data_IF_940573120077
#
_entry.id   IF_940573120077
#
_cell.length_a   1.000
_cell.length_b   1.000
_cell.length_c   1.000
_cell.angle_alpha   90.00
_cell.angle_beta   90.00
_cell.angle_gamma   90.00
#
_symmetry.space_group_name_H-M   'P 1'
#
loop_
_entity.id
_entity.type
_entity.pdbx_description
1 polymer ?
#
# COMPACT_ATOMS: atom_id res chain seq x y z
N UNK A 1 17.04 -4.40 15.28
CA UNK A 1 16.01 -3.25 14.62
C UNK A 1 15.31 -2.99 15.69
N UNK A 2 14.87 -2.09 16.70
CA UNK A 2 14.22 -1.75 17.53
C UNK A 2 12.31 -1.92 17.11
N UNK A 3 11.91 -2.40 17.54
CA UNK A 3 10.41 -3.07 17.17
C UNK A 3 9.47 -2.02 17.42
N UNK A 4 8.76 -2.18 16.16
CA UNK A 4 7.84 -0.79 16.11
C UNK A 4 6.70 -1.40 16.04
N UNK A 5 5.60 0.01 16.60
CA UNK A 5 4.16 -0.20 16.11
C UNK A 5 3.63 -0.46 15.11
N UNK A 6 3.10 -1.10 13.60
CA UNK A 6 3.08 -0.44 12.94
C UNK A 6 1.74 -0.34 11.91
N UNK A 7 1.00 0.45 11.61
CA UNK A 7 -0.46 0.41 11.14
C UNK A 7 -0.18 0.44 9.38
N UNK A 8 -0.76 0.00 9.07
CA UNK A 8 -0.97 -0.73 7.80
C UNK A 8 -2.48 -0.34 7.01
N UNK A 9 -2.81 1.06 7.03
CA UNK A 9 -3.96 0.87 6.14
C UNK A 9 -4.09 0.92 4.86
N UNK A 10 -5.75 0.46 4.10
CA UNK A 10 -5.76 -0.49 3.09
C UNK A 10 -4.91 -1.40 2.45
N UNK A 11 -4.66 -2.52 3.39
CA UNK A 11 -3.48 -3.44 3.79
C UNK A 11 -3.47 -3.99 2.44
N UNK A 12 -4.84 -4.11 1.56
CA UNK A 12 -5.05 -5.50 0.14
C UNK A 12 -4.56 -6.63 1.18
N UNK A 13 -3.79 -7.45 0.28
CA UNK A 13 -3.27 -8.85 0.75
C UNK A 13 -1.88 -8.75 1.14
N UNK A 14 -1.32 -7.68 1.48
CA UNK A 14 -0.31 -6.96 2.46
C UNK A 14 0.64 -7.79 1.47
N UNK A 15 0.96 -6.69 0.34
CA UNK A 15 2.02 -6.90 -1.13
C UNK A 15 2.98 -5.91 -0.18
N UNK A 16 2.67 -4.94 0.42
CA UNK A 16 3.75 -3.77 1.03
C UNK A 16 4.29 -4.66 2.48
N UNK A 17 3.66 -5.51 3.27
CA UNK A 17 3.81 -6.22 4.08
C UNK A 17 5.20 -6.98 4.12
N UNK A 18 5.26 -7.89 2.94
CA UNK A 18 5.95 -8.89 2.57
C UNK A 18 7.51 -8.75 2.71
N UNK A 19 8.08 -7.93 2.99
CA UNK A 19 9.82 -8.12 2.96
C UNK A 19 9.86 -6.89 4.67
N UNK A 20 8.81 -6.57 5.26
CA UNK A 20 8.76 -6.13 6.33
C UNK A 20 9.82 -6.51 7.66
N UNK A 21 9.55 -8.29 7.53
CA UNK A 21 10.29 -8.80 8.74
C UNK A 21 9.00 -8.97 9.47
N UNK A 22 9.41 -9.94 10.77
CA UNK A 22 8.31 -10.66 11.76
C UNK A 22 8.55 -9.99 12.95
N UNK A 23 9.63 -8.83 13.39
CA UNK A 23 9.72 -8.03 14.29
C UNK A 23 9.27 -6.60 14.77
N UNK A 24 8.14 -6.36 13.65
CA UNK A 24 7.47 -5.27 14.23
C UNK A 24 5.92 -5.77 14.35
N UNK A 25 5.55 -4.95 15.60
CA UNK A 25 3.76 -4.63 15.83
C UNK A 25 3.11 -4.51 14.22
N UNK A 26 2.18 -5.70 13.87
CA UNK A 26 1.44 -4.85 12.98
C UNK A 26 0.18 -4.93 12.78
N UNK A 27 -0.48 -3.85 12.95
CA UNK A 27 -2.06 -3.83 12.67
C UNK A 27 -2.70 -3.64 11.15
N UNK A 28 -3.01 -4.42 10.45
CA UNK A 28 -3.51 -4.01 9.22
C UNK A 28 -5.14 -3.95 8.80
N UNK A 29 -5.50 -2.93 8.31
CA UNK A 29 -6.90 -2.73 7.98
C UNK A 29 -7.25 -2.38 6.57
N UNK A 30 -8.43 -3.31 6.44
CA UNK A 30 -8.62 -3.68 4.85
C UNK A 30 -10.40 -3.81 5.12
N UNK A 31 -11.22 -3.37 4.14
CA UNK A 31 -12.44 -2.72 4.46
C UNK A 31 -12.78 -4.18 4.11
N UNK A 32 -12.54 -5.14 2.67
CA UNK A 32 -13.44 -6.45 2.32
C UNK A 32 -12.37 -7.28 3.10
N UNK A 33 -13.49 -8.20 3.44
CA UNK A 33 -13.49 -8.75 4.70
C UNK A 33 -12.34 -10.19 3.62
N UNK A 34 -13.42 -10.50 2.53
CA UNK A 34 -12.15 -11.83 1.77
C UNK A 34 -10.72 -10.95 1.36
N UNK A 35 -10.67 -10.06 1.41
CA UNK A 35 -8.82 -9.38 0.83
C UNK A 35 -8.25 -9.65 2.38
N UNK A 36 -9.21 -9.42 3.70
CA UNK A 36 -8.35 -9.21 4.89
C UNK A 36 -8.45 -10.98 5.71
N UNK A 37 -9.42 -11.70 4.85
CA UNK A 37 -8.96 -13.38 5.32
C UNK A 37 -7.56 -13.56 4.55
N UNK A 38 -7.40 -13.19 3.30
CA UNK A 38 -6.27 -13.45 2.55
C UNK A 38 -5.19 -13.10 2.91
N UNK A 39 -5.33 -11.67 3.60
CA UNK A 39 -3.67 -11.03 4.14
C UNK A 39 -4.08 -11.89 5.53
N UNK A 40 -4.54 -12.15 6.25
CA UNK A 40 -4.61 -13.23 7.40
C UNK A 40 -3.81 -14.91 7.43
N UNK A 41 -4.23 -15.18 6.04
CA UNK A 41 -3.67 -16.33 5.61
C UNK A 41 -2.25 -16.34 5.46
N UNK A 42 -1.41 -15.17 4.87
CA UNK A 42 0.04 -14.94 4.37
C UNK A 42 0.22 -14.17 5.63
N UNK A 43 -0.17 -13.71 6.64
CA UNK A 43 0.67 -12.82 7.92
C UNK A 43 -0.19 -13.45 8.90
N UNK A 44 -0.28 -14.51 9.86
CA UNK A 44 -1.00 -14.81 10.80
C UNK A 44 -0.40 -14.56 11.93
N UNK A 45 0.51 -13.75 12.37
CA UNK A 45 0.86 -13.21 13.58
C UNK A 45 0.49 -11.27 13.57
N UNK A 46 0.21 -11.17 12.47
CA UNK A 46 -0.46 -9.39 12.55
C UNK A 46 -1.74 -9.63 13.07
N UNK A 47 -2.47 -8.33 13.61
CA UNK A 47 -3.54 -8.35 14.12
C UNK A 47 -4.06 -7.53 12.65
N UNK A 48 -5.55 -8.14 12.30
CA UNK A 48 -6.41 -7.54 10.82
C UNK A 48 -7.20 -7.07 11.44
N UNK A 49 -7.95 -5.99 10.90
CA UNK A 49 -8.82 -5.14 11.44
C UNK A 49 -9.94 -5.03 9.80
N UNK A 50 -11.14 -5.75 10.04
CA UNK A 50 -12.34 -5.34 9.04
C UNK A 50 -12.54 -4.18 8.87
N UNK A 51 -12.47 -3.39 8.48
CA UNK A 51 -13.11 -2.03 8.72
C UNK A 51 -12.02 -0.77 7.36
N UNK A 52 -13.60 0.39 7.95
CA UNK A 52 -12.97 1.82 6.82
C UNK A 52 -11.27 1.94 7.75
N UNK A 53 -10.29 2.24 6.87
CA UNK A 53 -9.04 2.67 7.17
C UNK A 53 -9.04 3.94 7.95
N UNK A 54 -9.81 4.79 7.34
CA UNK A 54 -10.02 6.74 7.83
C UNK A 54 -10.31 6.65 8.98
N UNK A 55 -11.55 5.68 9.46
CA UNK A 55 -12.65 5.50 10.74
C UNK A 55 -11.05 5.41 11.87
N UNK A 56 -10.70 4.25 11.73
CA UNK A 56 -9.66 3.34 12.70
C UNK A 56 -8.55 4.61 12.35
N UNK A 57 -7.64 5.16 11.18
CA UNK A 57 -6.66 6.01 11.55
C UNK A 57 -7.53 6.58 12.39
N UNK A 58 -8.18 8.02 12.26
CA UNK A 58 -8.73 8.91 13.42
C UNK A 58 -8.56 8.74 14.88
N UNK A 59 -9.12 7.03 15.38
CA UNK A 59 -9.38 6.54 16.40
C UNK A 59 -8.04 5.92 17.10
N UNK A 60 -7.11 5.60 16.50
CA UNK A 60 -6.30 5.04 17.19
C UNK A 60 -4.69 5.33 16.49
N UNK A 61 -4.70 6.28 15.99
CA UNK A 61 -3.26 6.69 15.37
C UNK A 61 -2.00 7.05 16.29
N UNK A 62 -2.54 7.21 17.46
CA UNK A 62 -1.61 7.78 18.78
C UNK A 62 -0.54 6.31 18.88
N UNK A 63 -1.24 5.11 19.07
CA UNK A 63 -0.84 3.93 19.14
C UNK A 63 0.57 3.14 18.72
N UNK A 64 0.64 4.07 17.13
CA UNK A 64 1.50 3.21 16.36
C UNK A 64 2.54 4.39 16.50
N UNK A 65 3.91 4.05 15.52
CA UNK A 65 5.46 4.84 15.51
C UNK A 65 5.08 4.84 14.09
N UNK A 66 4.88 4.20 13.38
CA UNK A 66 4.98 3.86 11.88
C UNK A 66 3.36 4.00 11.22
N UNK A 67 2.85 4.92 10.40
CA UNK A 67 1.55 4.79 9.48
C UNK A 67 1.72 4.63 7.92
N UNK A 68 1.52 3.55 7.21
CA UNK A 68 1.70 3.19 5.85
C UNK A 68 -0.32 3.70 5.16
N UNK A 69 -0.56 4.35 4.51
CA UNK A 69 -1.08 4.54 3.62
C UNK A 69 -1.36 4.32 2.23
N UNK A 70 -2.43 2.71 1.49
CA UNK A 70 -2.48 3.01 0.32
C UNK A 70 -3.99 3.31 -0.17
N UNK A 71 -4.33 4.12 -0.22
CA UNK A 71 -6.02 4.28 -0.34
C UNK A 71 -6.51 4.18 -1.47
N UNK A 72 -7.53 3.73 -1.94
CA UNK A 72 -7.97 3.18 -3.47
C UNK A 72 -7.28 4.11 -4.78
N UNK A 73 -6.68 3.15 -5.44
CA UNK A 73 -6.00 4.11 -6.49
C UNK A 73 -6.91 3.89 -7.95
N UNK A 74 -8.01 3.63 -7.74
CA UNK A 74 -9.33 3.08 -9.46
C UNK A 74 -9.22 4.45 -9.79
N UNK A 75 -10.09 5.54 -9.14
CA UNK A 75 -10.53 6.65 -9.26
C UNK A 75 -9.34 7.74 -9.90
N UNK A 76 -8.34 7.33 -9.54
CA UNK A 76 -6.61 8.00 -10.10
C UNK A 76 -6.14 7.42 -11.48
N UNK A 77 -6.30 6.30 -11.61
CA UNK A 77 -5.48 5.70 -12.19
C UNK A 77 -5.89 6.02 -13.91
N UNK A 78 -4.53 6.17 -14.70
CA UNK A 78 -4.23 7.06 -16.23
C UNK A 78 -5.62 5.74 -16.60
N UNK A 79 -5.28 4.37 -16.74
CA UNK A 79 -5.38 3.32 -17.11
C UNK A 79 -6.82 3.43 -17.50
N UNK A 80 -7.43 3.91 -15.91
CA UNK A 80 -9.02 3.85 -15.80
C UNK A 80 -9.55 4.87 -16.57
N UNK A 81 -8.97 6.03 -16.30
CA UNK A 81 -9.55 7.56 -17.40
C UNK A 81 -9.30 6.61 -18.93
N UNK A 82 -8.58 6.18 -19.14
CA UNK A 82 -8.36 5.85 -20.74
C UNK A 82 -9.29 4.85 -21.26
N UNK A 83 -9.77 4.12 -20.07
CA UNK A 83 -10.77 2.72 -20.35
C UNK A 83 -12.01 3.49 -20.24
N UNK A 84 -12.55 4.71 -19.36
CA UNK A 84 -13.54 5.31 -19.62
C UNK A 84 -13.57 6.12 -20.41
N UNK A 85 -12.89 6.81 -21.39
CA UNK A 85 -13.29 7.65 -22.44
C UNK A 85 -13.20 6.53 -23.63
N UNK A 86 -12.94 5.38 -23.45
CA UNK A 86 -12.85 4.60 -24.57
C UNK A 86 -14.92 4.04 -24.54
N UNK A 87 -15.41 4.06 -23.67
CA UNK A 87 -16.89 3.50 -23.05
C UNK A 87 -16.69 2.61 -22.31
N UNK A 88 -15.28 1.51 -21.83
CA UNK A 88 -15.49 0.58 -21.49
C UNK A 88 -16.08 0.64 -20.08
N UNK A 89 -16.13 2.26 -19.22
CA UNK A 89 -16.23 1.63 -17.89
C UNK A 89 -16.96 3.14 -18.10
N UNK A 90 -18.28 3.26 -16.90
CA UNK A 90 -18.67 4.57 -16.10
C UNK A 90 -17.46 5.99 -15.93
N UNK A 91 -17.37 6.83 -16.82
CA UNK A 91 -16.47 7.97 -15.66
C UNK A 91 -16.79 7.99 -13.91
N UNK A 92 -15.54 8.35 -13.33
CA UNK A 92 -15.93 8.33 -12.01
C UNK A 92 -15.49 10.07 -11.51
N UNK A 93 -15.47 10.21 -10.56
CA UNK A 93 -14.99 11.49 -10.01
C UNK A 93 -13.64 10.93 -8.87
N UNK A 94 -12.77 11.91 -8.92
CA UNK A 94 -11.35 11.35 -8.16
C UNK A 94 -12.18 11.19 -6.76
N UNK A 95 -11.40 10.16 -6.38
CA UNK A 95 -11.75 10.16 -4.72
C UNK A 95 -10.51 10.83 -3.87
N UNK A 96 -10.87 11.89 -3.41
CA UNK A 96 -10.36 12.96 -2.76
C UNK A 96 -9.87 12.78 -0.98
N UNK A 97 -10.17 11.28 -1.09
CA UNK A 97 -10.22 10.75 0.42
C UNK A 97 -8.58 10.65 0.56
N UNK A 98 -7.61 10.41 -0.53
CA UNK A 98 -5.99 10.34 -0.69
C UNK A 98 -5.72 11.54 -0.18
N UNK A 99 -6.12 12.49 -0.84
CA UNK A 99 -5.36 13.80 -0.35
C UNK A 99 -5.95 14.15 1.01
N UNK A 100 -7.32 14.23 1.75
CA UNK A 100 -7.72 14.25 2.71
C UNK A 100 -6.87 13.77 4.08
N UNK A 101 -6.37 12.19 3.95
CA UNK A 101 -5.14 11.74 4.72
C UNK A 101 -4.53 11.96 4.76
N UNK A 102 -3.55 12.81 3.59
CA UNK A 102 -2.14 13.56 3.44
C UNK A 102 -2.22 14.71 4.42
N UNK A 103 -3.55 15.58 4.15
CA UNK A 103 -3.88 16.31 5.12
C UNK A 103 -3.90 16.48 6.93
N UNK A 104 -4.98 15.52 6.87
CA UNK A 104 -4.87 15.11 8.24
C UNK A 104 -3.17 14.53 8.51
N UNK A 105 -2.82 13.62 8.26
CA UNK A 105 -1.45 12.90 8.89
C UNK A 105 -0.42 14.01 8.87
N UNK A 106 -0.32 15.23 8.08
CA UNK A 106 0.41 16.17 7.94
C UNK A 106 0.37 17.26 9.23
N UNK A 107 -0.97 17.28 9.80
CA UNK A 107 -1.30 18.00 10.70
C UNK A 107 -1.38 17.80 12.22
N UNK A 108 -1.98 16.18 12.09
CA UNK A 108 -1.90 15.26 13.33
C UNK A 108 -1.47 14.62 13.80
N UNK A 109 -0.11 14.28 12.71
CA UNK A 109 0.70 13.42 13.47
C UNK A 109 1.97 13.02 12.70
N UNK A 110 2.52 14.81 13.59
CA UNK A 110 3.64 15.35 13.83
C UNK A 110 4.88 14.74 14.05
N UNK A 111 4.26 13.84 15.07
CA UNK A 111 5.38 12.78 15.67
C UNK A 111 5.46 11.76 15.65
N UNK A 112 4.47 11.11 14.88
CA UNK A 112 4.70 9.70 13.99
C UNK A 112 5.66 9.72 12.86
N UNK A 113 5.87 8.82 12.21
CA UNK A 113 6.34 8.78 10.93
C UNK A 113 5.13 7.59 9.90
N UNK A 114 5.05 8.30 9.07
CA UNK A 114 4.23 8.33 8.11
C UNK A 114 4.02 8.25 6.52
N UNK A 115 3.85 7.32 5.86
CA UNK A 115 3.47 7.95 4.28
C UNK A 115 2.06 7.20 3.81
N UNK A 116 1.96 8.33 2.59
CA UNK A 116 0.76 7.85 1.77
C UNK A 116 1.46 7.34 0.18
N UNK A 117 0.84 6.21 0.10
CA UNK A 117 1.41 5.57 -1.32
C UNK A 117 0.09 5.74 -2.41
N UNK A 118 0.54 6.24 -3.89
CA UNK A 118 -0.88 6.40 -4.78
C UNK A 118 -0.06 6.21 -5.78
N UNK A 119 -0.82 6.16 -7.18
CA UNK A 119 -0.16 5.84 -8.40
C UNK A 119 -0.44 7.50 -9.20
N UNK A 120 0.55 7.98 -9.77
CA UNK A 120 0.39 8.80 -10.54
C UNK A 120 -1.25 9.15 -11.15
N UNK A 121 -1.86 10.47 -11.22
CA UNK A 121 -3.29 10.03 -11.24
C UNK A 121 -3.02 10.93 -12.84
N UNK A 122 -4.42 10.94 -13.55
CA UNK A 122 -4.47 11.14 -14.66
C UNK A 122 -4.36 12.84 -14.93
N UNK A 123 -4.62 13.25 -13.42
CA UNK A 123 -5.03 14.80 -13.37
C UNK A 123 -3.66 15.36 -12.82
N UNK A 124 -3.41 16.84 -12.74
CA UNK A 124 -2.65 17.76 -11.86
C UNK A 124 -2.58 17.05 -10.76
N UNK A 125 -1.75 16.83 -9.73
CA UNK A 125 -1.62 16.46 -8.55
C UNK A 125 -2.30 17.58 -7.67
N UNK A 126 -2.66 17.67 -6.26
CA UNK A 126 -3.24 18.54 -5.44
C UNK A 126 -2.40 19.17 -4.89
N UNK A 127 -1.42 18.10 -4.09
CA UNK A 127 -0.79 18.24 -3.40
C UNK A 127 0.68 17.73 -3.54
N UNK A 128 1.86 18.44 -3.82
CA UNK A 128 3.41 17.55 -4.39
C UNK A 128 3.55 16.23 -3.24
N UNK A 129 3.48 15.27 -4.36
CA UNK A 129 4.71 14.12 -3.47
C UNK A 129 6.09 14.57 -2.94
N UNK A 130 6.70 13.90 -1.95
CA UNK A 130 8.09 13.92 -1.56
C UNK A 130 8.85 13.27 -2.52
N UNK A 131 8.62 12.54 -2.91
CA UNK A 131 9.11 11.77 -4.01
C UNK A 131 8.65 10.69 -5.05
N UNK A 132 8.70 10.70 -6.21
CA UNK A 132 8.18 8.65 -6.99
C UNK A 132 9.10 8.13 -7.59
N UNK A 133 8.31 7.17 -7.23
CA UNK A 133 9.26 5.76 -6.79
C UNK A 133 8.56 4.96 -7.86
N UNK A 134 9.05 5.05 -8.74
CA UNK A 134 8.69 4.04 -10.10
C UNK A 134 7.33 4.67 -10.64
N UNK A 135 5.96 4.18 -10.82
CA UNK A 135 4.70 4.82 -10.79
C UNK A 135 3.96 5.46 -9.92
N UNK A 136 4.52 5.22 -8.47
CA UNK A 136 4.08 5.53 -7.73
C UNK A 136 3.91 7.10 -7.05
N UNK A 137 3.28 7.58 -6.24
CA UNK A 137 4.22 8.96 -5.75
C UNK A 137 3.99 8.61 -4.20
N UNK A 138 5.12 9.13 -3.45
CA UNK A 138 4.80 8.85 -2.20
C UNK A 138 4.81 10.22 -1.47
N UNK A 139 3.67 10.38 -0.41
CA UNK A 139 3.79 11.46 0.54
C UNK A 139 4.21 11.18 1.59
N UNK A 140 5.09 11.66 2.27
CA UNK A 140 5.90 11.70 3.60
C UNK A 140 6.56 12.82 4.72
N UNK A 141 7.09 12.50 5.73
CA UNK A 141 7.21 13.24 6.62
C UNK A 141 8.45 13.24 7.18
N UNK A 142 9.33 12.12 5.94
CA UNK A 142 10.79 12.19 6.29
C UNK A 142 11.09 11.77 4.86
N UNK A 143 12.74 12.09 4.72
CA UNK A 143 12.97 11.61 3.40
C UNK A 143 12.99 10.30 2.65
N UNK A 144 12.64 10.10 1.72
CA UNK A 144 13.10 8.86 1.03
C UNK A 144 13.98 8.96 -0.33
N UNK A 145 14.81 8.10 -0.32
CA UNK A 145 15.55 8.12 -1.46
C UNK A 145 15.22 7.87 -2.58
N UNK A 146 15.32 8.30 -3.38
CA UNK A 146 14.94 7.74 -5.19
C UNK A 146 15.70 6.51 -5.24
N UNK A 147 14.91 5.81 -5.77
CA UNK A 147 15.54 3.89 -6.42
C UNK A 147 14.67 3.69 -7.04
N UNK A 148 15.31 2.46 -8.14
CA UNK A 148 14.73 2.00 -9.11
C UNK A 148 14.07 0.40 -8.43
N UNK A 149 13.70 -0.15 -9.19
CA UNK A 149 12.98 -1.78 -8.40
C UNK A 149 12.22 -2.18 -9.47
N UNK A 150 12.85 -3.47 -9.53
CA UNK A 150 12.37 -4.46 -10.63
C UNK A 150 10.44 -4.60 -10.67
N UNK A 151 10.67 -4.38 -11.99
CA UNK A 151 8.48 -4.63 -12.35
C UNK A 151 8.34 -5.79 -12.96
N UNK A 152 8.36 -6.82 -12.57
CA UNK A 152 7.85 -8.06 -13.04
C UNK A 152 6.67 -8.26 -13.18
N UNK A 153 6.27 -8.55 -14.39
CA UNK A 153 4.70 -9.06 -14.45
C UNK A 153 3.98 -9.52 -13.96
N UNK A 154 2.79 -9.74 -14.14
CA UNK A 154 1.46 -10.27 -13.63
C UNK A 154 1.73 -11.47 -14.05
N UNK A 155 2.30 -12.75 -13.54
CA UNK A 155 2.50 -14.44 -14.66
C UNK A 155 0.64 -14.62 -14.03
N UNK A 156 -0.59 -14.60 -14.81
CA UNK A 156 -1.68 -15.52 -15.51
C UNK A 156 -1.38 -16.67 -15.87
N UNK A 157 -1.68 -17.99 -15.65
CA UNK A 157 -1.33 -19.13 -16.69
C UNK A 157 -2.99 -19.54 -17.13
N UNK A 158 -4.01 -19.21 -18.12
CA UNK A 158 -4.82 -19.41 -18.05
C UNK A 158 -5.75 -20.52 -18.13
N UNK A 159 -4.56 -21.65 -17.87
CA UNK A 159 -4.89 -22.91 -18.21
C UNK A 159 -4.35 -23.67 -16.40
N UNK A 160 -4.02 -23.04 -16.11
CA UNK A 160 -3.65 -23.39 -14.26
C UNK A 160 -4.76 -22.35 -13.93
N UNK A 161 -5.36 -21.33 -13.60
CA UNK A 161 -5.54 -20.37 -13.09
C UNK A 161 -4.81 -19.79 -12.56
N UNK A 162 -3.27 -20.28 -12.40
CA UNK A 162 -2.56 -19.57 -11.32
C UNK A 162 -2.19 -17.62 -11.45
N UNK A 163 -2.25 -17.41 -10.65
CA UNK A 163 -2.11 -15.58 -10.63
C UNK A 163 -1.09 -14.76 -9.48
N UNK A 164 0.29 -15.11 -9.84
CA UNK A 164 1.23 -14.55 -9.44
C UNK A 164 1.95 -13.43 -9.63
N UNK A 165 2.43 -12.34 -8.81
CA UNK A 165 3.82 -11.15 -9.32
C UNK A 165 4.12 -11.02 -7.48
N UNK A 166 5.26 -10.50 -7.75
CA UNK A 166 6.53 -10.57 -6.40
C UNK A 166 6.68 -11.70 -5.50
N UNK A 167 6.40 -12.49 -5.99
CA UNK A 167 6.48 -13.80 -5.37
C UNK A 167 5.42 -13.85 -4.41
N UNK A 168 4.14 -13.55 -4.42
CA UNK A 168 2.75 -13.58 -3.73
C UNK A 168 1.58 -14.62 -5.21
N UNK A 169 1.49 -15.79 -4.78
CA UNK A 169 0.63 -16.43 -5.05
C UNK A 169 -0.79 -16.38 -4.83
N UNK A 170 -1.68 -16.44 -5.55
CA UNK A 170 -3.49 -16.71 -4.97
C UNK A 170 -3.72 -18.17 -5.47
N UNK A 171 -2.53 -18.76 -5.93
CA UNK A 171 -3.34 -20.42 -5.89
C UNK A 171 -3.86 -21.08 -5.36
N UNK A 172 -5.06 -21.95 -5.04
CA UNK A 172 -5.53 -22.65 -4.35
C UNK A 172 -6.74 -21.70 -3.43
N UNK A 173 -6.41 -19.90 -3.61
CA UNK A 173 -7.20 -19.32 -2.50
C UNK A 173 -8.38 -19.25 -3.47
N UNK A 174 -9.75 -19.74 -3.21
CA UNK A 174 -11.03 -19.72 -3.14
C UNK A 174 -11.56 -18.05 -3.19
N UNK A 175 -11.89 -17.31 -4.29
CA UNK A 175 -12.55 -16.21 -3.86
C UNK A 175 -13.03 -15.26 -5.17
N UNK A 176 -14.23 -14.59 -4.89
CA UNK A 176 -15.13 -14.43 -5.57
C UNK A 176 -14.50 -12.48 -6.42
N UNK A 177 -13.66 -12.34 -5.93
CA UNK A 177 -12.59 -10.98 -6.47
C UNK A 177 -12.24 -11.48 -7.54
N UNK A 178 -11.73 -10.63 -8.63
CA UNK A 178 -10.49 -10.88 -9.46
C UNK A 178 -9.21 -11.42 -9.53
N UNK A 179 -8.75 -12.37 -9.26
CA UNK A 179 -6.93 -12.45 -8.62
C UNK A 179 -5.88 -11.82 -9.13
N UNK A 180 -6.34 -11.51 -10.51
CA UNK A 180 -5.37 -10.72 -11.31
C UNK A 180 -5.32 -9.30 -10.78
N UNK A 181 -6.66 -8.60 -10.66
CA UNK A 181 -6.60 -7.26 -10.27
C UNK A 181 -6.24 -6.94 -8.38
N UNK A 182 -6.15 -8.23 -7.96
CA UNK A 182 -5.70 -8.05 -6.61
C UNK A 182 -3.71 -7.81 -6.48
N UNK A 183 -3.50 -9.25 -7.27
CA UNK A 183 -1.83 -9.09 -7.38
C UNK A 183 -1.75 -7.84 -8.02
N UNK A 184 -2.26 -7.13 -8.86
CA UNK A 184 -1.83 -5.66 -9.56
C UNK A 184 -2.04 -4.80 -8.57
N UNK A 185 -3.06 -5.47 -7.65
CA UNK A 185 -2.89 -3.61 -6.52
C UNK A 185 -1.94 -3.61 -5.30
N UNK A 186 -1.03 -4.68 -5.32
CA UNK A 186 0.05 -5.12 -4.44
C UNK A 186 1.22 -3.86 -4.95
N UNK A 187 1.62 -3.32 -3.57
CA UNK A 187 2.58 -2.58 -4.27
C UNK A 187 3.95 -3.66 -3.70
N UNK A 188 4.97 -3.26 -4.73
CA UNK A 188 5.94 -3.47 -4.84
C UNK A 188 6.78 -3.79 -3.18
N UNK A 189 7.07 -5.07 -2.98
CA UNK A 189 7.75 -5.29 -1.56
C UNK A 189 9.12 -4.49 -1.34
N UNK A 190 9.57 -4.75 -2.67
CA UNK A 190 11.48 -4.44 -2.32
C UNK A 190 10.88 -2.76 -2.24
N UNK A 191 9.93 -1.99 -2.78
CA UNK A 191 9.71 -0.79 -2.65
C UNK A 191 8.98 -0.56 -1.03
N UNK A 192 8.47 -1.17 -0.60
CA UNK A 192 8.20 -0.96 0.61
C UNK A 192 9.04 -0.91 1.29
N UNK A 193 10.03 -2.09 1.51
CA UNK A 193 11.15 -2.42 2.49
C UNK A 193 11.97 -1.40 2.46
N UNK A 194 12.35 -0.67 1.34
CA UNK A 194 13.01 0.49 0.94
C UNK A 194 12.51 1.60 1.68
N UNK A 195 11.45 2.20 1.23
CA UNK A 195 10.61 3.24 2.55
C UNK A 195 10.97 3.22 3.48
N UNK A 196 10.36 2.01 4.82
CA UNK A 196 10.20 1.57 5.72
C UNK A 196 11.87 1.56 6.41
N UNK A 197 13.08 1.38 5.35
CA UNK A 197 14.19 1.48 5.67
C UNK A 197 14.90 2.76 6.09
N UNK A 198 13.99 4.14 4.97
CA UNK A 198 14.20 5.41 4.90
C UNK A 198 13.55 5.89 6.38
N UNK A 199 12.32 5.20 6.92
CA UNK A 199 11.97 5.69 7.77
C UNK A 199 12.67 5.28 9.06
N UNK A 200 13.61 4.54 9.03
CA UNK A 200 14.25 4.32 10.21
C UNK A 200 15.96 4.80 10.07
N UNK A 201 15.87 5.55 9.18
CA UNK A 201 17.19 5.88 8.79
C UNK A 201 18.50 4.80 8.48
N UNK A 202 18.11 3.87 8.16
CA UNK A 202 18.90 2.60 7.68
C UNK A 202 19.49 3.15 6.35
N UNK A 203 20.94 3.22 6.14
CA UNK A 203 21.23 3.29 4.64
C UNK A 203 21.50 1.96 4.22
N UNK A 204 20.77 1.31 2.98
CA UNK A 204 21.39 0.09 2.33
C UNK A 204 21.15 -1.06 3.23
N UNK A 205 20.62 -1.46 3.78
CA UNK A 205 20.89 -2.47 4.99
C UNK A 205 22.05 -3.00 5.95
N UNK A 206 22.56 -1.16 5.85
CA UNK A 206 23.77 -1.73 6.83
C UNK A 206 23.29 -0.69 8.23
N UNK A 207 22.89 -1.58 9.06
CA UNK A 207 23.28 -0.80 11.03
C UNK A 207 24.22 0.25 11.03
N UNK A 208 23.86 1.40 10.61
CA UNK A 208 25.20 1.96 11.51
C UNK A 208 25.68 1.94 12.80
N UNK A 209 26.89 0.85 13.08
CA UNK A 209 27.07 0.96 14.72
C UNK A 209 26.86 1.95 15.42
#
# INVERSE_FOLDING_TARGET
>A
MSKMKILNLHCGIGGNRKLWGDEHEITAVEYNKEIADVYKQFYPDDEVIVGDATEYLMNHWKKFDFIWASPPCQTHSKMRYLASKRGSYAPKLPDLSLYSIIIWLKHFCKDKKWIVENVKPYYEVLIEPTVKLDRHLIWSNFDVEEKEFAKPEVKHNQVSGKTERYGISLDGIKMKHRKDQIIRNCVNPEMALHILNCSLNLKNGKVKA
#
